data_IF_385054005046
#
_entry.id   IF_385054005046
#
_cell.length_a   1.000
_cell.length_b   1.000
_cell.length_c   1.000
_cell.angle_alpha   90.00
_cell.angle_beta   90.00
_cell.angle_gamma   90.00
#
_symmetry.space_group_name_H-M   'P 1'
#
loop_
_entity.id
_entity.type
_entity.pdbx_description
1 polymer ?
#
# COMPACT_ATOMS: atom_id res chain seq x y z
N UNK A 1 2.69 19.29 1.08
CA UNK A 1 2.41 18.27 1.39
C UNK A 1 1.35 17.80 0.83
N UNK A 2 2.02 16.97 0.18
CA UNK A 2 1.10 15.73 -0.81
C UNK A 2 0.53 14.83 -0.05
N UNK A 3 -0.88 15.06 0.57
CA UNK A 3 -1.29 14.15 0.49
C UNK A 3 -2.10 13.28 -0.15
N UNK A 4 -0.76 12.05 -0.45
CA UNK A 4 -0.97 10.34 -1.23
C UNK A 4 -2.68 10.26 -0.63
N UNK A 5 -3.49 10.52 -1.73
CA UNK A 5 -4.89 9.63 -0.70
C UNK A 5 -4.70 7.83 -1.15
N UNK A 6 -4.90 7.48 -0.39
CA UNK A 6 -4.80 5.65 -0.82
C UNK A 6 -5.66 5.56 -1.70
N UNK A 7 -5.03 5.39 -3.27
CA UNK A 7 -5.50 4.39 -4.19
C UNK A 7 -6.28 3.29 -3.72
N UNK A 8 -7.60 2.69 -4.09
CA UNK A 8 -8.15 1.78 -3.80
C UNK A 8 -7.07 0.73 -4.70
N UNK A 9 -6.70 -0.75 -4.34
CA UNK A 9 -6.23 -1.21 -4.78
C UNK A 9 -6.86 -2.73 -4.96
N UNK A 10 -6.59 -3.76 -5.56
CA UNK A 10 -7.06 -5.07 -5.93
C UNK A 10 -6.78 -6.14 -4.58
N UNK A 11 -7.33 -6.29 -4.13
CA UNK A 11 -6.92 -7.62 -3.02
C UNK A 11 -7.09 -8.91 -3.66
N UNK A 12 -5.59 -9.92 -3.61
CA UNK A 12 -5.46 -10.70 -4.01
C UNK A 12 -5.63 -12.14 -3.65
N UNK A 13 -6.64 -11.74 -2.30
CA UNK A 13 -7.58 -12.60 -1.74
C UNK A 13 -8.94 -12.73 -2.11
N UNK A 14 -9.93 -11.94 -2.61
CA UNK A 14 -11.20 -11.63 -2.84
C UNK A 14 -11.04 -10.71 -4.23
N UNK A 15 -10.46 -10.47 -4.92
CA UNK A 15 -9.75 -9.72 -6.31
C UNK A 15 -10.98 -8.89 -6.36
N UNK A 16 -11.29 -8.27 -5.54
CA UNK A 16 -12.46 -7.00 -5.09
C UNK A 16 -11.26 -5.50 -4.83
N UNK A 17 -11.55 -3.97 -5.46
CA UNK A 17 -10.74 -2.90 -5.57
C UNK A 17 -11.14 -2.82 -3.98
N UNK A 18 -10.19 -2.57 -2.77
CA UNK A 18 -10.31 -2.71 -1.60
C UNK A 18 -9.91 -1.00 -1.14
N UNK A 19 -9.95 -0.02 -0.36
CA UNK A 19 -9.19 0.73 0.19
C UNK A 19 -8.12 0.09 1.13
N UNK A 20 -6.87 -0.09 1.35
CA UNK A 20 -6.06 -0.52 1.95
C UNK A 20 -6.14 0.41 3.42
N UNK A 21 -6.29 -0.35 4.20
CA UNK A 21 -6.32 0.08 6.11
C UNK A 21 -4.83 0.07 6.32
N UNK A 22 -4.03 1.24 7.22
CA UNK A 22 -2.92 1.13 7.73
C UNK A 22 -3.38 0.72 9.19
N UNK A 23 -3.05 -0.54 9.60
CA UNK A 23 -2.91 -0.66 11.21
C UNK A 23 -1.72 -0.26 11.71
N UNK A 24 -2.07 -0.35 13.15
CA UNK A 24 -0.47 0.69 13.75
C UNK A 24 0.69 0.54 14.08
N UNK A 25 0.57 -1.15 13.56
CA UNK A 25 1.91 -1.93 13.28
C UNK A 25 2.41 -1.58 12.22
N UNK A 26 2.07 -0.68 10.83
CA UNK A 26 2.25 -0.44 9.92
C UNK A 26 1.68 -1.35 9.04
N UNK A 27 1.14 -2.46 9.68
CA UNK A 27 0.67 -3.52 8.43
C UNK A 27 -0.66 -3.15 7.63
N UNK A 28 -0.85 -3.31 6.16
CA UNK A 28 -1.81 -2.91 5.80
C UNK A 28 -2.80 -3.65 5.51
N UNK A 29 -3.99 -4.07 5.46
CA UNK A 29 -5.45 -4.98 5.43
C UNK A 29 -6.24 -4.45 4.34
N UNK A 30 -6.67 -5.20 4.15
CA UNK A 30 -8.09 -5.38 3.29
C UNK A 30 -9.37 -4.74 3.86
N UNK A 31 -10.21 -4.04 3.26
CA UNK A 31 -11.55 -3.43 3.91
C UNK A 31 -12.60 -4.36 3.90
N UNK A 32 -12.26 -5.75 3.55
CA UNK A 32 -13.39 -6.56 3.34
C UNK A 32 -13.28 -6.78 5.05
N UNK A 33 -14.36 -8.23 4.93
CA UNK A 33 -14.68 -8.70 6.13
C UNK A 33 -13.74 -9.91 6.57
N UNK A 34 -13.01 -10.43 5.99
CA UNK A 34 -11.94 -11.02 6.24
C UNK A 34 -10.95 -10.13 6.63
N UNK A 35 -10.30 -8.83 6.67
CA UNK A 35 -9.59 -8.17 7.25
C UNK A 35 -7.76 -8.57 6.75
N UNK A 36 -8.30 -9.47 5.24
CA UNK A 36 -6.39 -10.02 5.27
C UNK A 36 -5.45 -9.22 5.18
N UNK A 37 -4.40 -9.56 5.62
CA UNK A 37 -3.28 -8.35 4.94
C UNK A 37 -2.86 -8.61 3.25
N UNK A 38 -2.66 -7.17 3.13
CA UNK A 38 -2.07 -6.93 1.41
C UNK A 38 -0.70 -6.56 1.22
N UNK A 39 -0.37 -7.31 0.52
CA UNK A 39 1.26 -6.65 0.18
C UNK A 39 1.52 -5.56 0.12
N UNK A 40 2.81 -5.01 0.42
CA UNK A 40 3.06 -3.82 0.74
C UNK A 40 2.74 -2.64 -0.93
N UNK A 41 2.45 -1.70 -0.84
CA UNK A 41 2.28 -1.40 -2.29
C UNK A 41 4.08 -1.21 -2.69
N UNK A 42 4.18 -1.31 -3.99
CA UNK A 42 5.42 -1.47 -4.39
C UNK A 42 6.10 0.31 -4.37
N UNK A 43 7.36 0.00 -3.32
CA UNK A 43 7.82 1.04 -2.90
C UNK A 43 8.72 2.02 -4.13
N UNK A 44 7.87 3.07 -4.55
CA UNK A 44 8.70 3.77 -5.64
C UNK A 44 9.89 3.83 -5.58
N UNK A 45 11.17 2.80 -5.95
CA UNK A 45 12.27 2.68 -5.97
C UNK A 45 12.62 4.20 -6.25
N UNK A 46 12.67 4.86 -5.29
CA UNK A 46 13.37 6.82 -5.29
C UNK A 46 14.23 6.40 -6.21
N UNK A 47 15.01 6.57 -7.39
CA UNK A 47 15.93 7.21 -8.21
C UNK A 47 17.03 7.05 -7.73
N UNK A 48 18.03 6.78 -7.08
CA UNK A 48 19.11 6.58 -6.67
C UNK A 48 19.70 8.12 -6.92
N UNK A 49 20.05 8.64 -6.09
CA UNK A 49 20.11 10.62 -6.20
C UNK A 49 22.15 9.72 -6.85
N UNK A 50 22.70 10.18 -8.03
CA UNK A 50 23.99 9.75 -8.01
C UNK A 50 24.48 10.57 -7.37
N UNK A 51 25.57 10.36 -6.59
CA UNK A 51 26.38 10.99 -5.42
C UNK A 51 27.87 11.82 -6.16
N UNK A 52 27.65 13.09 -5.77
CA UNK A 52 28.63 14.00 -6.29
C UNK A 52 29.87 13.33 -6.10
N UNK A 53 30.73 13.21 -6.93
CA UNK A 53 32.09 12.58 -7.28
C UNK A 53 33.05 13.58 -6.87
#
# INVERSE_FOLDING_TARGET
MELTRPEPVECPHCGEPTMPNRLADGAIVCSCAAERSLPPPPIPLAPRRPGPR
#
